data_IF_415596434366
#
_entry.id   IF_415596434366
#
_cell.length_a   1.000
_cell.length_b   1.000
_cell.length_c   1.000
_cell.angle_alpha   90.00
_cell.angle_beta   90.00
_cell.angle_gamma   90.00
#
_symmetry.space_group_name_H-M   'P 1'
#
loop_
_entity.id
_entity.type
_entity.pdbx_description
1 polymer ?
#
# COMPACT_ATOMS: atom_id res chain seq x y z
N UNK A 1 37.19 32.60 -13.26
CA UNK A 1 36.47 31.60 -13.35
C UNK A 1 34.88 31.67 -13.88
N UNK A 2 34.71 31.86 -15.13
CA UNK A 2 33.26 32.19 -15.38
C UNK A 2 31.84 31.26 -14.64
N UNK A 3 31.15 31.75 -13.67
CA UNK A 3 29.84 31.25 -13.79
C UNK A 3 28.50 31.35 -14.22
N UNK A 4 28.63 29.66 -15.12
CA UNK A 4 27.85 29.26 -15.53
C UNK A 4 26.62 29.23 -15.67
N UNK A 5 25.39 29.67 -16.20
CA UNK A 5 24.05 30.22 -15.91
C UNK A 5 23.34 28.58 -16.64
N UNK A 6 22.66 27.92 -15.78
CA UNK A 6 22.42 27.06 -16.72
C UNK A 6 20.37 27.75 -17.09
N UNK A 7 20.31 27.85 -18.26
CA UNK A 7 19.50 28.77 -18.37
C UNK A 7 18.39 27.32 -18.69
N UNK A 8 17.34 26.99 -18.17
CA UNK A 8 16.04 25.98 -18.02
C UNK A 8 15.02 27.17 -18.85
N UNK A 9 14.73 26.13 -20.19
CA UNK A 9 13.76 25.94 -21.45
C UNK A 9 12.53 26.21 -20.68
N UNK A 10 11.70 26.99 -20.72
CA UNK A 10 10.22 26.19 -19.97
C UNK A 10 9.47 25.38 -21.14
N UNK A 11 8.93 24.62 -20.24
CA UNK A 11 8.02 23.15 -21.20
C UNK A 11 6.74 24.11 -21.22
N UNK A 12 5.99 24.40 -21.97
CA UNK A 12 4.62 25.22 -22.27
C UNK A 12 4.04 23.45 -22.02
N UNK A 13 3.20 23.86 -21.05
CA UNK A 13 1.96 22.68 -20.60
C UNK A 13 0.91 23.40 -21.25
N UNK A 14 0.42 23.09 -22.52
CA UNK A 14 -1.04 22.96 -22.97
C UNK A 14 -1.91 22.79 -22.31
N UNK A 15 -2.59 23.69 -21.55
CA UNK A 15 -4.29 23.04 -20.44
C UNK A 15 -5.58 22.92 -20.90
N UNK A 16 -5.27 21.41 -21.36
CA UNK A 16 -6.32 20.91 -21.83
C UNK A 16 -7.36 21.33 -20.70
N UNK A 17 -8.56 22.49 -20.85
CA UNK A 17 -9.32 22.75 -19.74
C UNK A 17 -10.92 22.04 -19.93
N UNK A 18 -10.84 20.97 -19.43
CA UNK A 18 -11.90 20.60 -18.79
C UNK A 18 -11.91 19.31 -17.77
N UNK A 19 -12.23 19.49 -16.82
CA UNK A 19 -12.38 19.12 -15.38
C UNK A 19 -13.26 17.70 -15.37
N UNK A 20 -12.25 16.34 -15.29
CA UNK A 20 -12.92 15.33 -15.37
C UNK A 20 -13.61 14.55 -13.79
N UNK A 21 -14.11 15.82 -13.18
CA UNK A 21 -14.64 15.42 -11.85
C UNK A 21 -15.79 15.02 -11.73
N UNK A 22 -16.46 16.20 -12.56
CA UNK A 22 -18.14 16.01 -12.20
C UNK A 22 -18.30 14.78 -13.51
N UNK A 23 -17.87 14.29 -14.17
CA UNK A 23 -18.67 13.03 -14.75
C UNK A 23 -17.79 11.58 -14.24
N UNK A 24 -16.80 11.96 -13.04
CA UNK A 24 -16.59 10.75 -12.22
C UNK A 24 -17.33 10.40 -10.91
N UNK A 25 -17.86 11.53 -10.23
CA UNK A 25 -19.04 11.43 -9.47
C UNK A 25 -20.39 11.64 -9.81
N UNK A 26 -20.63 11.75 -11.23
CA UNK A 26 -21.81 11.06 -11.90
C UNK A 26 -22.13 9.38 -12.49
N UNK A 27 -21.00 9.09 -12.17
CA UNK A 27 -20.49 7.39 -12.50
C UNK A 27 -20.72 6.98 -10.96
N UNK A 28 -19.95 7.45 -10.06
CA UNK A 28 -19.73 6.75 -8.93
C UNK A 28 -21.45 6.29 -8.05
N UNK A 29 -22.06 7.71 -8.15
CA UNK A 29 -23.46 7.74 -7.97
C UNK A 29 -24.35 6.86 -8.83
N UNK A 30 -24.65 6.55 -9.78
CA UNK A 30 -25.39 5.53 -10.86
C UNK A 30 -24.69 4.31 -10.88
N UNK A 31 -23.95 4.11 -10.77
CA UNK A 31 -23.04 2.39 -10.50
C UNK A 31 -23.98 1.77 -8.98
N UNK A 32 -24.43 2.89 -8.09
CA UNK A 32 -25.38 2.28 -7.14
C UNK A 32 -26.36 2.15 -7.26
N UNK A 33 -27.42 2.02 -8.54
CA UNK A 33 -28.54 2.52 -8.84
C UNK A 33 -29.39 1.74 -10.24
N UNK A 34 -28.55 1.57 -11.02
CA UNK A 34 -28.53 1.30 -12.18
C UNK A 34 -28.98 -0.26 -12.08
N UNK A 35 -29.42 -0.78 -13.38
CA UNK A 35 -29.56 -2.38 -13.13
C UNK A 35 -28.51 -2.54 -14.78
N UNK A 36 -28.20 -3.85 -14.32
CA UNK A 36 -27.14 -4.66 -15.52
C UNK A 36 -27.34 -4.42 -17.12
N UNK A 37 -28.59 -4.15 -17.31
CA UNK A 37 -29.04 -4.04 -18.64
C UNK A 37 -28.78 -2.19 -19.64
N UNK A 38 -28.40 -1.44 -18.17
CA UNK A 38 -27.97 -0.08 -18.76
C UNK A 38 -26.73 0.43 -19.31
N UNK A 39 -25.63 -1.03 -18.68
CA UNK A 39 -24.24 -0.19 -18.67
C UNK A 39 -23.50 -0.92 -20.12
N UNK A 40 -24.44 -1.49 -21.14
CA UNK A 40 -23.64 -1.89 -22.49
C UNK A 40 -23.39 -0.78 -23.34
N UNK A 41 -24.43 -0.17 -23.90
CA UNK A 41 -24.84 1.00 -24.75
C UNK A 41 -24.15 2.33 -24.83
N UNK A 42 -23.77 2.80 -23.19
CA UNK A 42 -22.59 4.06 -22.67
C UNK A 42 -21.20 3.96 -23.00
N UNK A 43 -20.97 2.59 -22.48
CA UNK A 43 -19.52 2.66 -22.29
C UNK A 43 -18.64 2.39 -23.85
N UNK A 44 -18.99 2.22 -24.92
CA UNK A 44 -18.32 1.53 -26.14
C UNK A 44 -18.42 2.54 -27.11
N UNK A 45 -19.46 3.63 -27.32
CA UNK A 45 -19.09 4.92 -28.14
C UNK A 45 -18.41 5.79 -27.78
N UNK A 46 -17.72 5.96 -26.56
CA UNK A 46 -16.79 7.07 -26.27
C UNK A 46 -15.33 6.51 -26.21
N UNK A 47 -15.14 5.00 -25.96
CA UNK A 47 -13.74 4.52 -25.95
C UNK A 47 -13.10 4.52 -27.10
N UNK A 48 -13.91 4.14 -28.23
CA UNK A 48 -13.25 4.17 -29.68
C UNK A 48 -12.93 5.21 -30.19
N UNK A 49 -13.34 6.37 -29.97
CA UNK A 49 -12.86 7.68 -30.11
C UNK A 49 -11.77 8.16 -29.58
N UNK A 50 -11.49 7.64 -28.39
CA UNK A 50 -10.37 8.37 -27.49
C UNK A 50 -8.94 7.32 -27.99
N UNK A 51 -9.45 5.90 -28.26
CA UNK A 51 -8.31 4.96 -28.55
C UNK A 51 -7.87 5.13 -29.88
N UNK A 52 -8.53 5.45 -31.09
CA UNK A 52 -7.92 6.65 -32.06
C UNK A 52 -7.17 7.31 -32.25
N UNK A 53 -7.40 8.19 -31.10
CA UNK A 53 -6.12 9.42 -30.90
C UNK A 53 -4.80 9.24 -30.28
N UNK A 54 -4.81 7.85 -29.62
CA UNK A 54 -3.68 7.67 -29.29
C UNK A 54 -2.84 6.22 -29.56
N UNK A 55 -3.50 6.00 -30.85
CA UNK A 55 -2.61 5.01 -31.89
C UNK A 55 -1.38 5.66 -33.05
N UNK A 56 -1.39 6.84 -32.46
CA UNK A 56 -0.25 7.77 -33.25
C UNK A 56 0.95 8.13 -32.09
N UNK A 57 1.06 7.65 -31.04
CA UNK A 57 2.50 8.13 -30.59
C UNK A 57 2.68 6.85 -29.71
N UNK A 58 3.41 6.18 -29.89
CA UNK A 58 3.92 4.75 -28.94
C UNK A 58 4.41 3.13 -29.73
N UNK A 59 5.66 3.67 -30.40
CA UNK A 59 6.39 2.52 -30.98
C UNK A 59 7.77 2.33 -30.16
N UNK A 60 8.00 1.12 -29.46
CA UNK A 60 9.30 0.82 -29.03
C UNK A 60 9.78 0.91 -27.46
N UNK A 61 10.25 0.37 -26.62
CA UNK A 61 10.87 -0.34 -26.82
C UNK A 61 11.10 -1.60 -25.48
N UNK A 62 10.99 -2.95 -25.52
CA UNK A 62 10.88 -3.77 -24.49
C UNK A 62 11.59 -4.38 -24.03
N UNK A 63 12.32 -4.19 -22.44
CA UNK A 63 12.82 -5.23 -22.06
C UNK A 63 12.97 -5.47 -20.92
N UNK A 64 12.88 -7.25 -20.32
CA UNK A 64 12.17 -8.13 -19.18
C UNK A 64 13.55 -7.81 -18.27
N UNK A 65 13.61 -8.06 -17.24
CA UNK A 65 14.10 -8.83 -16.36
C UNK A 65 13.47 -9.15 -15.01
N UNK A 66 13.48 -11.10 -14.56
CA UNK A 66 12.78 -10.77 -13.48
C UNK A 66 13.46 -10.97 -12.11
N UNK A 67 12.69 -10.66 -10.83
CA UNK A 67 13.37 -10.96 -9.67
C UNK A 67 12.95 -11.71 -9.03
N UNK A 68 12.62 -12.98 -8.15
CA UNK A 68 12.24 -13.76 -6.57
C UNK A 68 12.70 -13.52 -5.71
N UNK A 69 11.72 -13.92 -4.35
CA UNK A 69 11.66 -13.15 -3.06
C UNK A 69 11.92 -14.35 -2.63
N UNK A 70 12.65 -13.98 -1.43
CA UNK A 70 12.96 -14.62 0.07
C UNK A 70 12.40 -14.01 1.14
N UNK A 71 11.91 -14.47 1.69
CA UNK A 71 11.31 -13.85 3.23
C UNK A 71 12.12 -14.70 4.36
N UNK A 72 12.80 -14.12 5.58
CA UNK A 72 12.36 -14.47 6.73
C UNK A 72 12.71 -13.26 7.65
N UNK A 73 11.98 -13.18 8.79
CA UNK A 73 11.65 -12.29 10.38
C UNK A 73 13.23 -12.21 10.46
N UNK A 74 13.72 -11.06 11.77
CA UNK A 74 14.18 -11.09 12.96
C UNK A 74 13.25 -9.81 13.55
N UNK A 75 12.97 -10.58 15.20
CA UNK A 75 12.92 -9.77 16.16
C UNK A 75 13.24 -8.94 16.90
N UNK A 76 13.38 -8.03 17.41
CA UNK A 76 14.04 -7.19 18.22
C UNK A 76 14.01 -6.77 19.51
N UNK A 77 14.85 -7.01 20.89
CA UNK A 77 14.74 -6.35 21.94
C UNK A 77 15.28 -4.84 22.21
N UNK A 78 15.35 -3.91 23.05
CA UNK A 78 15.36 -2.42 22.68
C UNK A 78 16.50 -2.37 24.03
N UNK A 79 17.46 -1.79 24.15
CA UNK A 79 18.11 -1.62 25.31
C UNK A 79 18.93 0.01 24.83
N UNK A 80 18.26 0.79 25.27
CA UNK A 80 18.62 2.37 25.98
C UNK A 80 19.98 2.69 27.08
N UNK A 81 21.07 3.16 26.22
CA UNK A 81 21.95 3.57 27.19
C UNK A 81 22.40 4.84 27.53
N UNK A 82 22.08 5.73 28.69
CA UNK A 82 22.97 6.98 29.04
C UNK A 82 23.71 7.47 28.58
N UNK A 83 23.67 8.48 28.40
CA UNK A 83 24.90 9.56 27.67
C UNK A 83 25.33 10.09 29.28
N UNK A 84 27.35 9.80 29.05
CA UNK A 84 27.98 10.14 29.76
C UNK A 84 28.72 11.10 28.71
N UNK A 85 28.57 12.49 29.10
CA UNK A 85 29.82 13.89 28.47
C UNK A 85 31.27 13.17 29.02
N UNK A 86 32.03 13.22 28.16
CA UNK A 86 33.33 12.87 28.54
C UNK A 86 33.94 13.54 27.21
N UNK A 87 34.84 14.84 27.73
CA UNK A 87 35.25 15.67 26.65
C UNK A 87 36.84 15.93 26.55
N UNK A 88 36.98 15.14 24.71
CA UNK A 88 38.07 14.79 24.61
C UNK A 88 38.94 16.11 23.79
N UNK A 89 40.07 16.21 24.32
CA UNK A 89 41.15 16.83 23.93
C UNK A 89 41.89 16.04 22.57
N UNK A 90 41.59 16.90 21.14
CA UNK A 90 42.19 16.77 20.23
C UNK A 90 43.80 17.20 19.74
N UNK A 91 43.89 15.87 20.20
CA UNK A 91 45.75 15.98 19.44
C UNK A 91 46.05 15.45 18.43
N UNK A 92 46.37 16.62 17.35
CA UNK A 92 46.83 16.15 15.80
C UNK A 92 47.88 15.47 16.03
N UNK A 93 48.16 14.43 16.45
CA UNK A 93 49.18 13.57 15.61
C UNK A 93 48.92 13.01 14.01
N UNK A 94 49.61 14.10 13.24
CA UNK A 94 49.76 13.70 12.08
C UNK A 94 50.71 12.37 11.97
N UNK A 95 50.25 11.48 11.92
CA UNK A 95 51.34 10.13 11.73
C UNK A 95 51.14 10.14 10.24
N UNK A 96 52.09 9.97 9.36
CA UNK A 96 51.69 9.75 7.84
C UNK A 96 51.06 8.39 7.59
N UNK A 97 49.99 8.56 7.34
CA UNK A 97 49.03 7.41 6.92
C UNK A 97 49.68 6.60 5.81
N UNK A 98 50.14 5.59 6.27
CA UNK A 98 50.97 4.53 5.23
C UNK A 98 49.82 4.28 4.15
N UNK A 99 50.46 4.15 2.57
CA UNK A 99 49.23 3.93 1.62
C UNK A 99 49.38 3.01 1.72
N UNK A 100 48.04 2.43 1.91
CA UNK A 100 47.19 1.32 2.03
C UNK A 100 48.02 0.18 1.01
N UNK A 101 49.03 -0.49 1.36
CA UNK A 101 49.59 -1.48 0.79
C UNK A 101 48.39 -2.40 -0.34
N UNK A 102 48.64 -2.16 -1.38
CA UNK A 102 47.52 -2.70 -2.36
C UNK A 102 48.08 -4.51 -2.89
N UNK A 103 48.02 -5.39 -1.78
CA UNK A 103 48.06 -6.68 -1.82
C UNK A 103 46.95 -7.25 -2.92
N UNK A 104 47.60 -7.95 -4.00
CA UNK A 104 46.83 -8.54 -4.94
C UNK A 104 46.24 -9.40 -4.11
N UNK A 105 45.27 -9.88 -3.65
CA UNK A 105 44.62 -10.87 -3.16
C UNK A 105 44.42 -12.44 -3.76
N UNK A 106 44.45 -13.74 -3.75
CA UNK A 106 44.33 -14.32 -4.91
C UNK A 106 42.67 -14.43 -5.17
N UNK A 107 42.06 -14.43 -6.22
CA UNK A 107 40.32 -14.56 -6.87
C UNK A 107 39.55 -15.04 -5.69
N UNK A 108 40.12 -16.63 -5.18
CA UNK A 108 39.05 -17.38 -4.20
C UNK A 108 38.87 -16.60 -2.63
N UNK A 109 40.16 -15.74 -2.23
CA UNK A 109 40.35 -15.08 -1.31
C UNK A 109 39.55 -13.94 -1.18
N UNK A 110 39.28 -13.02 -2.34
CA UNK A 110 38.43 -12.01 -2.48
C UNK A 110 37.35 -12.18 -2.11
N UNK A 111 36.99 -13.43 -2.79
CA UNK A 111 35.32 -13.70 -2.96
C UNK A 111 34.82 -13.67 -1.64
N UNK A 112 35.71 -14.83 -0.28
CA UNK A 112 35.11 -14.26 1.03
C UNK A 112 35.13 -13.41 1.56
N UNK A 113 36.20 -12.86 1.70
CA UNK A 113 36.56 -11.39 2.26
C UNK A 113 35.27 -10.52 2.01
N UNK A 114 34.70 -10.27 0.80
CA UNK A 114 34.09 -10.00 0.26
C UNK A 114 32.38 -10.15 0.45
N UNK A 115 32.04 -11.63 0.51
CA UNK A 115 31.47 -12.00 1.21
C UNK A 115 31.01 -12.15 2.53
N UNK A 116 31.74 -11.55 3.25
CA UNK A 116 32.15 -11.48 5.15
C UNK A 116 32.00 -9.88 5.11
N UNK A 117 32.07 -9.28 4.47
CA UNK A 117 31.89 -7.65 4.42
C UNK A 117 30.48 -7.67 3.84
N UNK A 118 29.55 -8.19 3.06
CA UNK A 118 28.77 -8.12 2.66
C UNK A 118 27.46 -8.45 3.45
N UNK A 119 27.40 -9.43 4.28
CA UNK A 119 27.02 -10.07 5.81
C UNK A 119 27.01 -8.79 6.89
N UNK A 120 28.41 -7.81 6.84
CA UNK A 120 28.19 -6.78 7.99
C UNK A 120 27.57 -5.82 7.86
N UNK A 121 27.48 -5.33 6.31
CA UNK A 121 26.46 -3.95 5.77
C UNK A 121 25.55 -3.86 6.88
N UNK A 122 25.03 -3.00 7.60
CA UNK A 122 23.71 -2.57 8.36
C UNK A 122 22.72 -2.45 7.07
N UNK A 123 21.74 -2.41 7.70
CA UNK A 123 20.40 -2.23 6.57
C UNK A 123 20.12 -0.81 7.45
N UNK A 124 19.84 -0.06 6.23
CA UNK A 124 19.39 1.81 6.84
C UNK A 124 18.30 1.32 7.61
N UNK A 125 17.34 2.01 8.66
CA UNK A 125 16.31 2.22 9.13
C UNK A 125 15.37 2.74 7.87
N UNK A 126 14.19 1.85 8.24
CA UNK A 126 12.93 2.55 7.28
C UNK A 126 11.95 2.94 7.96
N UNK A 127 11.23 2.17 8.29
CA UNK A 127 9.71 2.02 8.76
C UNK A 127 9.78 3.25 9.77
N UNK A 128 10.92 2.90 10.77
CA UNK A 128 10.90 3.64 12.64
C UNK A 128 11.02 5.15 11.71
N UNK A 129 12.01 5.71 10.82
CA UNK A 129 12.76 7.00 10.68
C UNK A 129 11.89 7.96 9.53
N UNK A 130 11.21 7.14 8.59
CA UNK A 130 10.11 7.70 7.42
C UNK A 130 8.97 8.51 8.34
N UNK A 131 8.68 9.52 7.54
CA UNK A 131 7.33 9.94 8.13
C UNK A 131 5.88 9.67 7.82
N UNK A 132 5.20 10.04 8.93
CA UNK A 132 3.85 8.79 8.67
C UNK A 132 2.87 9.70 8.01
N UNK A 133 3.14 10.62 7.22
CA UNK A 133 2.45 11.66 6.65
C UNK A 133 2.72 10.48 4.75
N UNK A 134 3.50 9.91 4.62
CA UNK A 134 3.72 9.32 3.43
C UNK A 134 2.23 8.37 3.45
N UNK A 135 2.34 8.17 1.88
CA UNK A 135 0.59 6.90 1.31
C UNK A 135 1.24 5.80 2.18
N UNK A 136 2.05 5.47 1.94
CA UNK A 136 2.40 4.09 2.28
C UNK A 136 2.30 3.78 3.83
N UNK A 137 1.35 4.50 4.92
CA UNK A 137 0.92 3.79 6.02
C UNK A 137 -0.19 4.27 5.86
N UNK A 138 -0.96 4.90 4.62
CA UNK A 138 -2.05 5.65 4.40
C UNK A 138 -2.88 4.52 4.34
N UNK A 139 -3.93 4.52 3.31
CA UNK A 139 -4.71 3.86 2.51
C UNK A 139 -3.97 2.46 2.20
N UNK A 140 -2.60 2.48 1.55
CA UNK A 140 -1.94 1.10 0.98
C UNK A 140 -2.05 0.58 2.01
N UNK A 141 -1.51 0.42 3.21
CA UNK A 141 -1.20 -0.41 4.56
C UNK A 141 -2.43 -0.87 4.71
N UNK A 142 -3.43 0.10 4.90
CA UNK A 142 -4.88 -0.31 5.68
C UNK A 142 -5.26 -1.27 4.75
N UNK A 143 -5.14 -1.01 3.45
CA UNK A 143 -5.69 -2.74 2.76
C UNK A 143 -5.15 -3.69 2.34
N UNK A 144 -4.20 -3.97 2.94
CA UNK A 144 -3.65 -5.40 3.60
C UNK A 144 -3.73 -5.52 4.53
N UNK A 145 -4.16 -4.86 5.37
CA UNK A 145 -4.49 -5.16 7.22
C UNK A 145 -5.94 -5.66 6.57
N UNK A 146 -7.37 -4.63 6.02
CA UNK A 146 -8.14 -5.04 6.20
C UNK A 146 -8.73 -6.75 4.65
N UNK A 147 -7.72 -6.52 3.73
CA UNK A 147 -7.77 -7.77 3.22
C UNK A 147 -7.28 -9.18 4.26
N UNK A 148 -6.39 -8.86 4.76
CA UNK A 148 -6.17 -9.95 5.51
C UNK A 148 -7.00 -10.39 6.76
N UNK A 149 -7.30 -9.51 7.24
CA UNK A 149 -8.30 -9.22 8.55
C UNK A 149 -10.06 -10.02 8.05
N UNK A 150 -10.08 -9.82 6.80
CA UNK A 150 -11.44 -10.51 6.08
C UNK A 150 -11.28 -11.76 5.22
N UNK A 151 -10.28 -11.93 4.64
CA UNK A 151 -9.61 -13.28 4.19
C UNK A 151 -9.07 -14.20 5.54
N UNK A 152 -8.91 -13.66 6.59
CA UNK A 152 -8.60 -14.59 7.83
C UNK A 152 -9.79 -14.74 8.57
N UNK A 153 -10.80 -14.09 8.67
CA UNK A 153 -11.90 -14.36 9.56
C UNK A 153 -12.69 -15.75 8.81
N UNK A 154 -12.62 -15.53 7.24
CA UNK A 154 -13.31 -16.41 6.23
C UNK A 154 -12.74 -17.75 6.42
N UNK A 155 -11.88 -17.73 6.51
CA UNK A 155 -10.30 -18.94 6.69
C UNK A 155 -10.79 -19.45 8.09
N UNK A 156 -10.91 -18.67 9.09
CA UNK A 156 -10.91 -19.45 10.38
C UNK A 156 -13.00 -20.14 10.40
N UNK A 157 -13.91 -19.27 9.63
CA UNK A 157 -14.38 -19.76 9.57
C UNK A 157 -14.94 -21.00 9.05
N UNK A 158 -14.11 -21.16 7.73
CA UNK A 158 -14.53 -22.37 7.03
C UNK A 158 -13.61 -23.80 7.65
N UNK A 159 -12.58 -23.20 8.20
CA UNK A 159 -11.78 -24.14 9.34
C UNK A 159 -12.39 -24.93 10.24
N UNK A 160 -13.05 -23.85 10.47
CA UNK A 160 -13.93 -23.95 11.97
C UNK A 160 -15.31 -25.28 11.76
N UNK A 161 -15.66 -24.94 10.71
CA UNK A 161 -17.22 -25.92 10.29
C UNK A 161 -16.14 -27.28 9.61
N UNK A 162 -15.27 -27.08 9.02
CA UNK A 162 -14.68 -28.30 8.95
C UNK A 162 -14.19 -29.28 10.28
N UNK A 163 -13.58 -28.68 10.91
CA UNK A 163 -12.80 -29.45 12.42
C UNK A 163 -14.12 -29.58 13.36
N UNK A 164 -15.14 -28.42 13.20
CA UNK A 164 -16.35 -28.63 14.70
C UNK A 164 -16.44 -30.40 14.46
N UNK A 165 -16.70 -31.06 13.55
CA UNK A 165 -17.55 -32.48 13.65
C UNK A 165 -16.46 -33.44 14.28
N UNK A 166 -15.29 -33.38 13.95
CA UNK A 166 -14.40 -33.89 14.81
C UNK A 166 -14.30 -34.25 16.27
N UNK A 167 -14.80 -33.19 16.70
CA UNK A 167 -15.03 -32.61 18.43
C UNK A 167 -16.45 -32.83 18.94
N UNK A 168 -17.14 -33.29 18.13
CA UNK A 168 -18.80 -33.37 18.27
C UNK A 168 -19.48 -32.58 18.56
N UNK A 169 -19.21 -31.32 17.89
CA UNK A 169 -19.76 -29.90 17.96
C UNK A 169 -20.03 -29.86 16.43
N UNK A 170 -20.75 -28.66 16.61
CA UNK A 170 -21.61 -28.07 15.52
C UNK A 170 -21.23 -26.53 15.04
N UNK A 171 -20.80 -26.43 13.85
CA UNK A 171 -20.01 -25.16 13.26
C UNK A 171 -20.98 -24.19 12.01
N UNK A 172 -22.24 -24.27 12.55
CA UNK A 172 -23.21 -24.13 11.14
C UNK A 172 -23.65 -22.65 11.32
N UNK A 173 -23.95 -22.13 10.43
CA UNK A 173 -24.69 -20.50 10.66
C UNK A 173 -25.76 -20.23 11.66
N UNK A 174 -26.06 -21.78 11.58
CA UNK A 174 -27.23 -21.34 12.71
C UNK A 174 -26.93 -21.15 14.61
N UNK A 175 -25.77 -22.33 14.38
CA UNK A 175 -24.81 -22.25 15.82
C UNK A 175 -24.32 -20.55 15.96
N UNK A 176 -23.84 -20.04 14.87
CA UNK A 176 -23.11 -18.29 14.65
C UNK A 176 -24.12 -17.77 15.15
N UNK A 177 -25.50 -17.15 14.48
CA UNK A 177 -26.46 -16.36 14.64
C UNK A 177 -27.05 -16.40 16.00
N UNK A 178 -27.69 -17.97 16.50
CA UNK A 178 -27.64 -17.98 17.74
C UNK A 178 -27.03 -17.65 18.62
N UNK A 179 -25.48 -17.96 18.70
CA UNK A 179 -24.54 -17.62 19.70
C UNK A 179 -24.31 -15.94 19.44
N UNK A 180 -24.57 -15.64 18.46
CA UNK A 180 -24.74 -13.80 18.24
C UNK A 180 -25.55 -12.91 18.94
N UNK A 181 -26.85 -13.70 19.00
CA UNK A 181 -28.24 -12.76 19.58
C UNK A 181 -27.88 -13.23 20.57
N UNK A 182 -27.19 -14.32 22.05
CA UNK A 182 -26.76 -14.38 22.75
C UNK A 182 -25.73 -13.00 23.29
N UNK A 183 -25.19 -12.40 22.98
CA UNK A 183 -24.26 -11.21 23.55
C UNK A 183 -25.25 -10.33 23.47
N UNK A 184 -24.94 -8.81 24.31
CA UNK A 184 -25.56 -7.94 24.20
C UNK A 184 -25.41 -6.89 23.58
N UNK A 185 -26.24 -5.85 23.62
CA UNK A 185 -26.75 -5.03 21.83
C UNK A 185 -25.73 -4.39 21.85
N UNK A 186 -24.63 -4.04 22.72
CA UNK A 186 -23.96 -3.28 22.17
C UNK A 186 -22.36 -4.12 21.85
N UNK A 187 -22.49 -5.20 22.24
CA UNK A 187 -20.92 -6.01 21.81
C UNK A 187 -21.74 -6.59 20.46
N UNK A 188 -22.79 -6.91 20.27
CA UNK A 188 -23.41 -6.74 18.91
C UNK A 188 -22.94 -6.21 17.98
N UNK A 189 -23.46 -4.81 18.25
CA UNK A 189 -23.26 -3.72 17.14
C UNK A 189 -21.41 -3.88 17.26
N UNK A 190 -20.67 -3.68 17.74
CA UNK A 190 -19.18 -3.64 18.12
C UNK A 190 -18.71 -4.77 17.38
N UNK A 191 -19.50 -5.49 17.02
CA UNK A 191 -19.06 -6.95 16.63
C UNK A 191 -19.36 -6.47 15.09
N UNK A 192 -20.40 -5.95 14.77
CA UNK A 192 -21.11 -5.67 13.31
C UNK A 192 -20.03 -4.54 12.44
N UNK A 193 -19.45 -3.78 13.17
CA UNK A 193 -18.92 -2.30 12.99
C UNK A 193 -17.25 -2.82 12.57
N UNK A 194 -16.98 -3.89 13.72
CA UNK A 194 -15.40 -4.58 13.44
C UNK A 194 -15.54 -5.25 12.16
N UNK A 195 -16.34 -5.75 11.11
CA UNK A 195 -16.68 -6.76 10.29
C UNK A 195 -16.97 -5.59 9.01
N UNK A 196 -17.91 -5.30 9.11
CA UNK A 196 -18.46 -3.88 8.19
C UNK A 196 -17.48 -3.25 7.98
N UNK A 197 -16.67 -2.43 8.59
CA UNK A 197 -16.02 -1.49 8.23
C UNK A 197 -14.72 -2.07 7.36
N UNK A 198 -13.55 -2.58 7.45
CA UNK A 198 -12.91 -3.24 7.00
C UNK A 198 -13.34 -3.82 5.49
N UNK A 199 -14.42 -4.44 5.34
CA UNK A 199 -15.11 -4.48 4.13
C UNK A 199 -15.46 -3.91 3.26
N UNK A 200 -16.04 -2.09 4.02
CA UNK A 200 -16.35 -1.12 3.32
C UNK A 200 -15.31 -0.38 2.63
N UNK A 201 -14.63 -0.12 3.76
CA UNK A 201 -13.25 0.20 3.32
C UNK A 201 -12.07 -0.29 2.52
N UNK A 202 -12.20 -2.10 2.24
CA UNK A 202 -11.42 -2.96 1.46
C UNK A 202 -11.84 -2.83 0.29
N UNK A 203 -13.50 -2.81 0.08
CA UNK A 203 -13.68 -2.36 -1.29
C UNK A 203 -13.98 -1.00 -2.10
N UNK A 204 -13.98 -0.31 -1.03
CA UNK A 204 -13.91 1.37 -2.11
C UNK A 204 -12.59 1.79 -2.51
N UNK A 205 -11.39 0.90 -1.08
CA UNK A 205 -10.21 1.57 -2.08
C UNK A 205 -9.38 0.36 -2.97
N UNK A 206 -10.11 -0.89 -3.24
CA UNK A 206 -10.08 -1.35 -4.03
C UNK A 206 -10.29 -0.85 -5.28
N UNK A 207 -11.37 -0.20 -5.35
CA UNK A 207 -11.95 0.51 -6.84
C UNK A 207 -10.68 1.40 -7.27
N UNK A 208 -10.55 2.22 -6.13
CA UNK A 208 -9.32 3.66 -6.04
C UNK A 208 -7.79 2.53 -6.51
N UNK A 209 -7.74 1.60 -6.46
CA UNK A 209 -6.38 0.94 -6.79
C UNK A 209 -6.65 0.73 -8.02
N UNK A 210 -7.58 0.52 -8.47
CA UNK A 210 -7.65 -0.61 -9.69
C UNK A 210 -7.81 1.04 -10.89
N UNK A 211 -8.40 2.07 -9.96
CA UNK A 211 -8.21 3.16 -11.27
C UNK A 211 -6.55 3.86 -11.21
N UNK A 212 -5.74 3.48 -10.34
CA UNK A 212 -4.70 3.50 -9.92
C UNK A 212 -4.17 2.73 -11.08
N UNK A 213 -4.05 1.46 -11.17
CA UNK A 213 -3.51 0.67 -12.15
C UNK A 213 -3.84 0.74 -14.05
N UNK A 214 -5.12 1.52 -13.38
CA UNK A 214 -5.45 2.08 -15.25
C UNK A 214 -4.92 3.14 -15.76
N UNK A 215 -4.08 4.04 -14.97
CA UNK A 215 -3.49 5.32 -14.83
C UNK A 215 -4.30 6.30 -14.66
N UNK A 216 -5.05 6.56 -13.93
CA UNK A 216 -6.17 7.33 -13.02
C UNK A 216 -5.80 8.00 -12.12
N UNK A 217 -6.02 9.47 -11.22
CA UNK A 217 -6.24 9.73 -10.16
C UNK A 217 -4.62 9.51 -9.26
N UNK A 218 -3.51 9.36 -10.22
CA UNK A 218 -2.20 9.22 -9.52
C UNK A 218 -1.34 10.26 -9.00
N UNK A 219 -2.35 11.95 -9.15
CA UNK A 219 -1.29 13.00 -8.75
C UNK A 219 -1.64 13.44 -7.35
N UNK A 220 -0.21 13.82 -7.06
CA UNK A 220 -0.63 14.06 -5.67
C UNK A 220 -1.21 14.44 -4.78
N UNK A 221 -2.33 15.74 -5.60
CA UNK A 221 -3.32 16.49 -4.91
C UNK A 221 -4.44 15.57 -4.59
N UNK A 222 -4.46 14.55 -5.67
CA UNK A 222 -5.52 13.81 -6.11
C UNK A 222 -5.49 12.69 -5.39
N UNK A 223 -4.42 11.99 -4.86
CA UNK A 223 -4.22 10.90 -3.73
C UNK A 223 -4.57 11.63 -2.55
N UNK A 224 -4.63 12.29 -1.71
CA UNK A 224 -4.66 13.18 -0.98
C UNK A 224 -6.07 13.10 -0.48
N UNK A 225 -6.65 14.26 -1.67
CA UNK A 225 -8.35 14.18 -1.73
C UNK A 225 -9.02 12.64 -1.48
N UNK A 226 -8.52 11.66 -2.50
CA UNK A 226 -9.22 10.47 -2.80
C UNK A 226 -9.18 9.62 -1.33
N UNK A 227 -7.72 10.16 -0.76
CA UNK A 227 -7.61 9.21 0.90
C UNK A 227 -8.69 9.87 1.98
N UNK A 228 -8.63 11.24 1.73
CA UNK A 228 -9.93 11.81 2.61
C UNK A 228 -11.12 11.42 2.65
N UNK A 229 -11.39 11.23 1.30
CA UNK A 229 -12.87 10.96 0.67
C UNK A 229 -13.19 9.47 1.10
N UNK A 230 -12.26 8.33 0.65
CA UNK A 230 -12.11 7.45 1.11
C UNK A 230 -12.07 7.08 2.66
N UNK A 231 -12.00 7.46 3.68
CA UNK A 231 -12.04 7.12 4.83
C UNK A 231 -13.29 7.60 5.65
N UNK A 232 -13.68 8.98 4.88
CA UNK A 232 -15.41 9.20 5.25
C UNK A 232 -16.22 8.55 4.65
N UNK A 233 -15.96 8.04 3.28
CA UNK A 233 -17.43 7.12 2.45
C UNK A 233 -17.45 5.71 3.25
N UNK A 234 -15.94 5.30 3.87
CA UNK A 234 -15.88 3.99 4.01
C UNK A 234 -16.99 4.03 5.38
N UNK A 235 -16.35 4.91 6.65
CA UNK A 235 -17.18 5.42 7.96
C UNK A 235 -18.61 5.19 7.56
N UNK A 236 -19.29 6.51 6.59
CA UNK A 236 -20.64 6.18 6.50
C UNK A 236 -20.83 5.11 6.27
N UNK A 237 -20.69 4.90 5.07
CA UNK A 237 -20.91 3.07 4.32
C UNK A 237 -21.00 2.37 5.36
N UNK A 238 -20.59 1.98 6.41
CA UNK A 238 -20.19 1.23 7.68
C UNK A 238 -21.22 1.44 8.68
N UNK A 239 -21.73 2.71 8.70
CA UNK A 239 -22.39 2.99 10.42
C UNK A 239 -23.74 2.88 9.35
N UNK A 240 -24.31 3.02 7.75
CA UNK A 240 -25.21 2.83 7.28
C UNK A 240 -25.60 1.40 7.27
N UNK A 241 -24.81 0.58 6.74
CA UNK A 241 -25.11 -1.16 7.13
C UNK A 241 -24.93 -1.03 8.29
N UNK A 242 -24.70 -1.59 9.58
CA UNK A 242 -24.46 -1.59 10.87
C UNK A 242 -25.99 -1.17 10.94
N UNK A 243 -26.48 0.03 10.71
CA UNK A 243 -27.94 0.59 11.05
C UNK A 243 -29.14 -0.08 10.50
N UNK A 244 -28.68 -1.17 9.38
CA UNK A 244 -29.74 -1.26 8.50
C UNK A 244 -29.77 -2.71 8.85
N UNK A 245 -28.52 -3.50 9.29
CA UNK A 245 -28.65 -5.49 9.85
C UNK A 245 -28.91 -5.12 11.24
#
# INVERSE_FOLDING_TARGET
MTQGKFVGLPMQQHSCRASPIESIFAFGTKTFTASLAEMQHLGILNWQRCMLHCRGQGVAVLRTSGFRVGLRRVSIPLQVPAAHLSRTLISTNSEPRASPRITKVPTGHQDAALRNQRLKRPIAPHLEIYKLDQTYLGTSAWMRITGCTLSGVAYLYFLGYLVAPVFGGNWDSAALVSGFHALPTWTQTGFKMLMVFPFAFHSINGVKQLAYDAGFLYSRATIIRADRFLWISSFLTSLAMVNWL
#
